data_IF_893259728913
#
_entry.id   IF_893259728913
#
_cell.length_a   1.000
_cell.length_b   1.000
_cell.length_c   1.000
_cell.angle_alpha   90.00
_cell.angle_beta   90.00
_cell.angle_gamma   90.00
#
_symmetry.space_group_name_H-M   'P 1'
#
loop_
_entity.id
_entity.type
_entity.pdbx_description
1 polymer ?
#
# COMPACT_ATOMS: atom_id res chain seq x y z
N UNK A 1 75.03 7.76 -32.50
CA UNK A 1 74.48 9.12 -31.93
C UNK A 1 72.95 9.06 -31.81
N UNK A 2 72.74 9.47 -30.80
CA UNK A 2 71.05 9.98 -30.26
C UNK A 2 70.78 10.91 -30.83
N UNK A 3 69.74 11.29 -30.95
CA UNK A 3 69.12 12.78 -30.43
C UNK A 3 67.79 12.41 -29.97
N UNK A 4 67.62 13.58 -29.15
CA UNK A 4 66.22 13.49 -27.94
C UNK A 4 65.33 13.88 -28.55
N UNK A 5 64.05 13.39 -27.71
CA UNK A 5 62.71 13.99 -27.48
C UNK A 5 62.53 15.65 -28.06
N UNK A 6 61.51 15.70 -28.63
CA UNK A 6 60.74 16.60 -27.93
C UNK A 6 59.34 16.84 -29.01
N UNK A 7 57.90 16.30 -28.71
CA UNK A 7 56.81 17.33 -28.08
C UNK A 7 55.70 17.73 -29.24
N UNK A 8 54.77 16.88 -29.14
CA UNK A 8 53.47 17.37 -29.52
C UNK A 8 53.17 17.95 -30.59
N UNK A 9 52.31 18.27 -31.06
CA UNK A 9 51.27 18.87 -32.20
C UNK A 9 49.82 17.79 -32.42
N UNK A 10 48.78 18.54 -32.31
CA UNK A 10 47.87 17.80 -32.74
C UNK A 10 47.27 18.13 -34.19
N UNK A 11 46.56 17.54 -34.83
CA UNK A 11 45.58 17.26 -35.89
C UNK A 11 44.60 16.75 -36.43
N UNK A 12 43.59 16.82 -36.10
CA UNK A 12 42.46 16.04 -36.45
C UNK A 12 42.16 15.92 -37.68
N UNK A 13 41.53 14.62 -38.15
CA UNK A 13 40.51 14.67 -38.76
C UNK A 13 39.93 12.70 -39.17
N UNK A 14 38.49 13.01 -39.18
CA UNK A 14 38.09 11.97 -39.77
C UNK A 14 37.83 10.56 -39.19
N UNK A 15 36.36 10.43 -38.75
CA UNK A 15 35.72 9.32 -40.24
C UNK A 15 33.92 9.32 -39.06
N UNK A 16 33.19 9.48 -40.14
CA UNK A 16 31.95 9.72 -40.39
C UNK A 16 30.94 7.94 -40.17
N UNK A 17 30.35 8.34 -38.94
CA UNK A 17 29.85 7.08 -38.11
C UNK A 17 27.98 7.04 -38.50
N UNK A 18 27.45 6.75 -39.31
CA UNK A 18 25.85 7.02 -39.55
C UNK A 18 24.92 6.63 -38.11
N UNK A 19 24.11 7.46 -37.68
CA UNK A 19 23.38 7.62 -36.30
C UNK A 19 22.25 6.65 -37.12
N UNK A 20 22.61 4.86 -37.22
CA UNK A 20 21.46 4.08 -37.64
C UNK A 20 20.72 4.28 -36.48
N UNK A 21 19.61 4.84 -36.44
CA UNK A 21 18.63 4.64 -35.32
C UNK A 21 17.99 3.85 -35.43
N UNK A 22 18.22 3.04 -34.21
CA UNK A 22 17.27 1.49 -34.16
C UNK A 22 15.91 1.67 -32.95
N UNK A 23 15.07 2.45 -33.70
CA UNK A 23 13.63 2.03 -33.38
C UNK A 23 13.51 1.15 -33.17
N UNK A 24 13.63 0.26 -31.83
CA UNK A 24 12.84 -1.05 -30.53
C UNK A 24 11.46 0.13 -30.94
N UNK A 25 10.87 -0.79 -31.57
CA UNK A 25 9.11 -0.03 -31.34
C UNK A 25 8.66 -1.08 -30.66
N UNK A 26 8.82 -1.28 -29.37
CA UNK A 26 8.15 -2.40 -28.80
C UNK A 26 6.57 -3.01 -29.26
N UNK A 27 6.48 -3.64 -29.10
CA UNK A 27 5.12 -4.82 -29.82
C UNK A 27 3.85 -3.77 -28.84
N UNK A 28 2.95 -3.26 -29.54
CA UNK A 28 2.16 -3.17 -28.44
C UNK A 28 1.16 -3.85 -27.60
N UNK A 29 1.64 -3.78 -26.52
CA UNK A 29 0.90 -4.72 -25.17
C UNK A 29 0.16 -4.57 -25.15
N UNK A 30 -0.35 -6.18 -25.84
CA UNK A 30 -1.86 -6.57 -25.45
C UNK A 30 -2.50 -6.51 -24.82
N UNK A 31 -3.50 -5.29 -23.84
CA UNK A 31 -4.32 -5.41 -23.05
C UNK A 31 -4.99 -6.36 -23.05
N UNK A 32 -4.71 -7.81 -22.42
CA UNK A 32 -6.05 -8.85 -21.99
C UNK A 32 -6.64 -8.28 -21.05
N UNK A 33 -7.70 -7.73 -21.41
CA UNK A 33 -8.66 -7.56 -20.23
C UNK A 33 -8.98 -8.97 -19.58
N UNK A 34 -8.02 -8.96 -18.67
CA UNK A 34 -8.83 -10.41 -17.32
C UNK A 34 -9.89 -9.75 -16.42
N UNK A 35 -10.63 -9.14 -16.84
CA UNK A 35 -12.46 -9.23 -16.65
C UNK A 35 -12.18 -9.40 -14.84
N UNK A 36 -12.20 -11.16 -15.08
CA UNK A 36 -12.98 -11.58 -13.49
C UNK A 36 -11.85 -10.93 -12.32
N UNK A 37 -10.69 -10.95 -12.63
CA UNK A 37 -9.52 -10.51 -11.95
C UNK A 37 -9.75 -8.97 -10.60
N UNK A 38 -10.29 -8.02 -11.84
CA UNK A 38 -11.15 -6.83 -12.05
C UNK A 38 -11.92 -6.55 -11.21
N UNK A 39 -13.02 -7.55 -11.74
CA UNK A 39 -14.27 -7.62 -10.76
C UNK A 39 -13.93 -7.58 -9.16
N UNK A 40 -12.83 -9.05 -8.91
CA UNK A 40 -13.07 -9.32 -7.61
C UNK A 40 -11.61 -8.41 -7.06
N UNK A 41 -10.76 -7.71 -7.13
CA UNK A 41 -10.53 -6.45 -6.48
C UNK A 41 -11.58 -5.82 -6.13
N UNK A 42 -11.99 -5.08 -6.76
CA UNK A 42 -13.17 -3.77 -6.63
C UNK A 42 -14.47 -4.49 -5.45
N UNK A 43 -14.62 -5.54 -5.57
CA UNK A 43 -15.57 -6.82 -4.19
C UNK A 43 -14.72 -6.14 -2.67
N UNK A 44 -13.44 -6.64 -3.00
CA UNK A 44 -12.48 -6.46 -2.04
C UNK A 44 -12.32 -5.52 -1.52
N UNK A 45 -12.09 -4.13 -2.55
CA UNK A 45 -11.79 -3.04 -1.78
C UNK A 45 -13.18 -2.24 -1.58
N UNK A 46 -14.53 -2.55 -1.81
CA UNK A 46 -15.60 -2.39 -1.02
C UNK A 46 -15.68 -2.89 0.36
N UNK A 47 -15.46 -4.01 0.54
CA UNK A 47 -15.21 -5.08 1.79
C UNK A 47 -14.34 -4.26 2.88
N UNK A 48 -13.37 -4.03 2.44
CA UNK A 48 -12.36 -3.45 3.27
C UNK A 48 -12.89 -1.97 3.87
N UNK A 49 -13.68 -1.12 2.87
CA UNK A 49 -14.25 0.27 3.44
C UNK A 49 -14.91 -0.34 4.25
N UNK A 50 -16.39 -1.57 4.31
CA UNK A 50 -17.34 -1.82 5.04
C UNK A 50 -16.26 -2.17 6.38
N UNK A 51 -15.23 -3.05 6.28
CA UNK A 51 -14.90 -3.38 8.07
C UNK A 51 -14.25 -2.05 8.38
N UNK A 52 -13.29 -1.43 7.35
CA UNK A 52 -12.73 0.39 7.97
C UNK A 52 -13.92 0.73 8.69
N UNK A 53 -15.30 1.20 8.16
CA UNK A 53 -16.05 2.01 8.92
C UNK A 53 -16.66 0.95 9.76
N UNK A 54 -16.67 -0.58 9.90
CA UNK A 54 -17.46 -1.41 11.40
C UNK A 54 -16.41 -1.04 12.62
N UNK A 55 -15.04 -1.05 12.26
CA UNK A 55 -14.04 -0.47 13.14
C UNK A 55 -13.96 0.71 13.52
N UNK A 56 -14.34 1.75 12.76
CA UNK A 56 -14.98 3.29 12.91
C UNK A 56 -15.33 3.33 14.45
N UNK A 57 -16.72 2.50 13.62
CA UNK A 57 -18.13 2.87 14.48
C UNK A 57 -17.92 2.48 15.68
N UNK A 58 -17.35 1.45 16.03
CA UNK A 58 -16.66 0.21 17.62
C UNK A 58 -15.75 0.92 18.07
N UNK A 59 -14.59 2.13 17.32
CA UNK A 59 -14.11 2.61 18.32
C UNK A 59 -13.88 4.06 18.42
N UNK A 60 -15.07 4.98 18.90
CA UNK A 60 -14.85 6.73 18.88
C UNK A 60 -14.45 7.37 19.21
N UNK A 61 -13.53 6.92 20.05
CA UNK A 61 -13.07 7.63 21.44
C UNK A 61 -11.11 7.55 20.66
N UNK A 62 -11.38 6.73 19.95
CA UNK A 62 -9.65 6.20 19.13
C UNK A 62 -9.85 6.94 18.18
N UNK A 63 -10.22 7.40 17.40
CA UNK A 63 -10.78 7.70 16.05
C UNK A 63 -10.14 9.34 16.10
N UNK A 64 -9.15 9.59 14.61
CA UNK A 64 -9.14 11.17 14.83
C UNK A 64 -9.87 11.72 13.70
N UNK A 65 -10.29 12.94 14.13
CA UNK A 65 -11.50 13.81 13.53
C UNK A 65 -10.56 14.36 12.35
N UNK A 66 -11.15 14.48 11.48
CA UNK A 66 -10.46 15.35 10.37
C UNK A 66 -9.85 14.96 9.68
N UNK A 67 -8.30 15.45 9.04
CA UNK A 67 -7.16 15.00 8.22
C UNK A 67 -6.42 14.32 9.37
N UNK A 68 -5.64 13.31 8.43
CA UNK A 68 -4.38 12.99 9.07
C UNK A 68 -3.57 13.92 9.06
N UNK A 69 -2.19 13.44 10.30
CA UNK A 69 -1.26 14.76 9.96
C UNK A 69 -0.35 13.84 9.23
N UNK A 70 0.78 14.94 8.72
CA UNK A 70 1.57 15.11 7.33
C UNK A 70 2.85 13.70 7.82
N UNK A 71 3.53 13.79 9.14
CA UNK A 71 4.13 13.01 9.71
C UNK A 71 3.47 12.25 10.69
N UNK A 72 3.03 11.08 10.01
CA UNK A 72 2.27 9.86 11.06
C UNK A 72 3.16 9.74 11.99
N UNK A 73 2.99 9.44 13.73
CA UNK A 73 3.62 8.76 14.43
C UNK A 73 3.80 7.27 14.14
N UNK A 74 2.79 6.40 13.38
CA UNK A 74 3.12 4.99 13.09
C UNK A 74 1.78 5.01 12.03
N UNK A 75 2.16 4.15 11.30
CA UNK A 75 1.26 3.35 10.56
C UNK A 75 1.31 1.97 10.40
N UNK A 76 0.26 1.34 11.17
CA UNK A 76 0.57 0.10 11.43
C UNK A 76 -0.81 -1.08 10.82
N UNK A 77 0.05 -1.75 9.93
CA UNK A 77 -1.42 -3.18 8.93
C UNK A 77 -0.94 -4.34 9.74
N UNK A 78 -2.35 -4.16 9.79
CA UNK A 78 -2.86 -5.61 10.42
C UNK A 78 -3.42 -6.83 9.70
N UNK A 79 -2.87 -7.85 9.36
CA UNK A 79 -3.66 -8.66 8.21
C UNK A 79 -4.63 -9.62 9.51
N UNK A 80 -5.48 -9.95 8.71
CA UNK A 80 -6.54 -10.81 9.50
C UNK A 80 -7.56 -11.67 8.37
N UNK A 81 -7.62 -12.50 9.26
CA UNK A 81 -8.60 -13.88 8.59
C UNK A 81 -9.81 -13.32 9.01
N UNK A 82 -11.22 -13.27 8.31
CA UNK A 82 -12.79 -13.52 8.77
C UNK A 82 -13.26 -14.64 8.01
N UNK A 83 -14.22 -15.06 8.82
CA UNK A 83 -15.04 -16.07 8.27
C UNK A 83 -15.73 -15.91 7.51
N UNK A 84 -16.96 -16.63 6.71
CA UNK A 84 -18.28 -16.55 6.00
C UNK A 84 -19.56 -15.60 7.31
N UNK A 85 -19.39 -16.07 8.05
CA UNK A 85 -20.16 -15.25 8.96
C UNK A 85 -19.53 -13.94 9.79
N UNK A 86 -18.11 -13.47 9.25
CA UNK A 86 -17.92 -12.04 9.73
C UNK A 86 -17.09 -12.50 11.07
N UNK A 87 -16.86 -13.69 11.85
CA UNK A 87 -15.95 -13.43 13.03
C UNK A 87 -14.48 -13.95 12.56
N UNK A 88 -13.88 -13.16 13.58
CA UNK A 88 -12.15 -12.65 12.97
C UNK A 88 -11.69 -14.81 13.90
N UNK A 89 -10.84 -14.70 12.80
CA UNK A 89 -10.37 -16.38 12.66
C UNK A 89 -9.02 -15.93 13.56
N UNK A 90 -8.16 -15.15 12.69
CA UNK A 90 -7.11 -14.62 13.10
C UNK A 90 -6.67 -12.86 13.00
N UNK A 91 -5.69 -12.84 13.80
CA UNK A 91 -5.02 -11.59 13.46
C UNK A 91 -3.65 -10.71 14.08
N UNK A 92 -2.96 -10.51 13.16
CA UNK A 92 -1.43 -10.18 13.41
C UNK A 92 -1.27 -8.95 12.62
N UNK A 93 -0.23 -7.94 13.92
CA UNK A 93 0.98 -6.75 12.87
C UNK A 93 1.33 -7.49 11.71
N UNK A 94 1.48 -7.19 10.72
CA UNK A 94 2.27 -7.48 9.13
C UNK A 94 2.94 -5.94 9.38
N UNK A 95 3.17 -5.34 9.14
CA UNK A 95 3.74 -3.59 9.13
C UNK A 95 3.78 -2.92 10.03
N UNK A 96 5.10 -2.53 10.78
CA UNK A 96 5.01 -0.94 11.67
C UNK A 96 6.16 -0.70 11.84
N UNK A 97 6.59 0.35 12.17
CA UNK A 97 7.42 0.92 12.80
C UNK A 97 8.19 0.69 14.09
N UNK A 98 7.78 -0.44 14.75
CA UNK A 98 8.12 -0.73 16.09
C UNK A 98 7.92 -0.08 16.96
N UNK A 99 5.91 0.42 17.03
CA UNK A 99 5.47 1.35 18.02
C UNK A 99 4.92 -0.03 18.56
N UNK A 100 4.94 -0.30 19.73
CA UNK A 100 4.25 -1.27 20.76
C UNK A 100 2.80 -1.04 21.34
N UNK A 101 2.59 0.45 21.42
CA UNK A 101 1.40 0.92 21.62
C UNK A 101 0.68 1.02 20.58
N UNK A 102 0.83 1.83 19.36
CA UNK A 102 -0.01 1.10 18.64
C UNK A 102 -0.43 0.06 17.91
N UNK A 103 0.44 -0.81 17.49
CA UNK A 103 0.64 -2.26 17.11
C UNK A 103 -0.72 -2.66 18.16
N UNK A 104 -0.33 -2.58 19.63
CA UNK A 104 -1.29 -2.84 20.52
C UNK A 104 -2.99 -2.58 20.38
N UNK A 105 -3.03 -0.84 20.07
CA UNK A 105 -4.45 -0.32 19.87
C UNK A 105 -5.28 -0.45 18.67
N UNK A 106 -4.30 -0.66 17.63
CA UNK A 106 -4.68 -1.79 15.92
C UNK A 106 -5.36 -2.72 16.03
N UNK A 107 -4.46 -3.44 16.99
CA UNK A 107 -4.94 -5.46 17.10
C UNK A 107 -6.35 -5.03 17.88
N UNK A 108 -6.29 -4.35 19.29
CA UNK A 108 -7.33 -4.20 20.17
C UNK A 108 -8.58 -3.15 19.61
N UNK A 109 -8.64 -2.59 18.69
CA UNK A 109 -9.49 -2.08 18.12
C UNK A 109 -10.29 -2.66 17.01
N UNK A 110 -9.36 -3.74 16.58
CA UNK A 110 -10.03 -4.41 15.56
C UNK A 110 -10.82 -5.95 16.15
N UNK A 111 -10.22 -6.17 17.03
CA UNK A 111 -10.83 -7.40 18.02
C UNK A 111 -11.85 -6.91 18.67
N UNK A 112 -12.20 -5.32 18.95
CA UNK A 112 -13.52 -5.13 19.59
C UNK A 112 -14.44 -4.84 18.54
N UNK A 113 -14.23 -4.70 17.22
CA UNK A 113 -15.20 -4.47 16.03
C UNK A 113 -15.83 -5.96 15.87
N UNK A 114 -15.78 -6.62 16.73
CA UNK A 114 -15.97 -8.04 16.47
C UNK A 114 -17.67 -8.02 16.47
N UNK A 115 -18.84 -9.12 15.82
CA UNK A 115 -18.58 -9.21 14.27
C UNK A 115 -17.99 -8.29 13.41
N UNK A 116 -17.27 -8.27 12.36
CA UNK A 116 -17.11 -8.13 11.36
C UNK A 116 -18.02 -7.82 10.09
N UNK A 117 -18.57 -7.44 9.17
CA UNK A 117 -19.53 -7.66 8.22
C UNK A 117 -19.32 -9.20 8.01
N UNK A 118 -19.87 -9.74 6.98
CA UNK A 118 -19.79 -10.91 6.51
C UNK A 118 -19.05 -10.78 4.97
N UNK A 119 -18.15 -11.24 4.56
CA UNK A 119 -17.54 -11.25 3.31
C UNK A 119 -18.57 -11.62 2.62
N UNK A 120 -18.50 -10.53 1.12
CA UNK A 120 -19.31 -11.78 -0.43
C UNK A 120 -18.33 -13.24 -0.29
N UNK A 121 -19.93 -13.75 -0.60
CA UNK A 121 -19.07 -14.91 -1.41
C UNK A 121 -18.08 -15.58 -1.98
N UNK A 122 -17.95 -14.34 -3.42
CA UNK A 122 -17.08 -14.74 -4.05
C UNK A 122 -15.70 -14.49 -3.34
N UNK A 123 -15.86 -13.37 -2.86
CA UNK A 123 -13.94 -13.50 -1.84
C UNK A 123 -13.87 -14.26 -1.43
N UNK A 124 -14.72 -15.68 -0.69
CA UNK A 124 -14.11 -16.38 0.08
C UNK A 124 -13.12 -17.47 -0.56
N UNK A 125 -12.21 -17.90 0.52
CA UNK A 125 -11.34 -19.16 -0.23
C UNK A 125 -12.54 -20.97 -0.08
N UNK A 126 -11.74 -22.12 -0.56
CA UNK A 126 -11.86 -23.35 -0.12
C UNK A 126 -12.32 -23.34 1.50
N UNK A 127 -11.83 -22.93 2.20
CA UNK A 127 -12.44 -22.79 4.00
C UNK A 127 -13.56 -21.73 3.68
N UNK A 128 -13.99 -20.81 3.00
CA UNK A 128 -15.47 -20.20 3.90
C UNK A 128 -14.33 -19.15 4.36
N UNK A 129 -13.05 -18.57 4.18
CA UNK A 129 -12.54 -17.45 4.69
C UNK A 129 -12.10 -16.29 3.60
N UNK A 130 -11.53 -15.22 4.25
CA UNK A 130 -10.82 -14.10 4.08
C UNK A 130 -10.01 -13.75 4.51
N UNK A 131 -8.79 -14.10 4.02
CA UNK A 131 -7.83 -12.98 4.38
C UNK A 131 -7.42 -11.67 4.37
N UNK A 132 -7.28 -10.60 4.79
CA UNK A 132 -6.77 -9.09 4.29
C UNK A 132 -6.01 -8.57 5.10
N UNK A 133 -5.78 -7.50 4.63
CA UNK A 133 -5.11 -6.01 5.32
C UNK A 133 -5.64 -4.58 5.57
N UNK A 134 -5.76 -4.03 6.44
CA UNK A 134 -6.07 -2.92 6.96
C UNK A 134 -4.99 -2.42 7.07
N UNK A 135 -4.82 -0.60 7.02
CA UNK A 135 -3.95 0.40 8.10
C UNK A 135 -4.19 1.21 8.88
N UNK A 136 -3.98 1.05 9.96
CA UNK A 136 -4.13 2.27 11.11
C UNK A 136 -2.94 3.54 11.24
N UNK A 137 -3.64 4.40 10.53
CA UNK A 137 -2.38 5.78 10.43
C UNK A 137 -3.05 6.61 12.06
N UNK A 138 -2.12 6.54 12.98
CA UNK A 138 -1.74 7.09 14.39
C UNK A 138 -0.85 8.34 13.91
N UNK A 139 -1.81 9.38 14.81
CA UNK A 139 -1.05 10.56 15.36
C UNK A 139 -0.18 10.63 16.59
N UNK A 140 0.54 11.74 17.24
CA UNK A 140 1.06 12.05 18.35
C UNK A 140 0.03 11.36 19.26
N UNK A 141 -1.08 12.34 19.38
CA UNK A 141 -2.21 12.21 20.00
C UNK A 141 -2.61 11.01 20.42
N UNK A 142 -2.25 9.81 19.31
CA UNK A 142 -2.51 8.46 19.32
C UNK A 142 -3.89 8.13 19.10
N UNK A 143 -4.95 9.06 18.24
CA UNK A 143 -6.17 8.94 17.52
C UNK A 143 -5.21 8.38 16.45
N UNK A 144 -6.63 7.42 15.72
CA UNK A 144 -6.36 6.89 14.20
C UNK A 144 -6.74 7.53 13.00
N UNK A 145 -6.76 7.11 12.36
CA UNK A 145 -7.51 6.65 10.76
C UNK A 145 -7.72 5.39 10.31
N UNK A 146 -8.56 4.66 9.43
CA UNK A 146 -8.33 3.77 8.72
C UNK A 146 -8.08 3.87 7.32
N UNK A 147 -6.83 3.39 7.01
CA UNK A 147 -6.62 3.52 5.58
C UNK A 147 -7.30 3.43 4.68
N UNK A 148 -8.59 2.41 3.83
CA UNK A 148 -9.41 2.57 3.73
C UNK A 148 -10.46 3.37 3.31
N UNK A 149 -10.59 4.34 4.70
CA UNK A 149 -11.36 5.37 4.54
C UNK A 149 -10.95 6.58 4.89
N UNK A 150 -9.56 7.09 5.34
CA UNK A 150 -9.55 7.57 5.39
C UNK A 150 -8.89 9.00 4.37
N UNK A 151 -9.28 10.13 4.97
CA UNK A 151 -8.81 11.13 3.80
C UNK A 151 -7.25 11.16 3.49
N UNK A 152 -7.38 12.10 2.52
CA UNK A 152 -5.95 12.36 2.08
C UNK A 152 -5.13 12.94 2.89
N UNK A 153 -3.97 12.57 3.32
CA UNK A 153 -2.87 12.64 4.43
C UNK A 153 -2.74 14.62 3.57
N UNK A 154 -2.69 15.34 5.22
CA UNK A 154 -2.19 16.80 5.17
C UNK A 154 -0.31 16.58 4.68
N UNK A 155 -0.55 17.89 3.39
CA UNK A 155 0.77 17.31 3.02
C UNK A 155 1.57 18.73 3.78
N UNK A 156 2.41 18.36 3.94
CA UNK A 156 3.74 19.60 4.55
C UNK A 156 4.54 20.60 3.44
N UNK A 157 3.98 21.77 3.14
CA UNK A 157 3.84 22.63 2.40
C UNK A 157 4.87 23.29 3.25
N UNK A 158 5.73 23.64 2.62
CA UNK A 158 7.36 24.50 3.18
C UNK A 158 7.26 25.93 3.31
#
# INVERSE_FOLDING_TARGET
MRPLLRSTTASALAAVALLAACTITPPPSRTVLTIPSAVRSANLDQYRIEVARRVAERNPSGLLRGTPQAMLRSLVVVAFTVDRGGRLVNASVYRSNGDSEAEALALASLRRSAPLPAPPSRLLDGNGQLEMMEGWLFNDDGHFQLQSTASAQAQSID
#
